data_IF_559834009399
#
_entry.id   IF_559834009399
#
_cell.length_a   1.000
_cell.length_b   1.000
_cell.length_c   1.000
_cell.angle_alpha   90.00
_cell.angle_beta   90.00
_cell.angle_gamma   90.00
#
_symmetry.space_group_name_H-M   'P 1'
#
loop_
_entity.id
_entity.type
_entity.pdbx_description
1 polymer ?
#
# COMPACT_ATOMS: atom_id res chain seq x y z
N UNK A 1 -2.22 21.54 -16.15
CA UNK A 1 -1.05 21.89 -15.05
C UNK A 1 -0.02 20.95 -15.26
N UNK A 2 1.21 21.56 -14.76
CA UNK A 2 1.99 20.43 -14.63
C UNK A 2 2.01 19.76 -13.13
N UNK A 3 2.04 18.24 -12.69
CA UNK A 3 2.36 18.01 -11.47
C UNK A 3 3.98 18.29 -11.28
N UNK A 4 3.51 18.70 -9.58
CA UNK A 4 4.93 18.94 -8.82
C UNK A 4 5.62 17.82 -8.77
N UNK A 5 6.89 17.98 -8.25
CA UNK A 5 7.39 16.73 -8.09
C UNK A 5 7.07 15.71 -6.67
N UNK A 6 7.26 14.31 -6.54
CA UNK A 6 6.40 13.35 -5.50
C UNK A 6 7.27 14.46 -4.21
N UNK A 7 8.21 14.73 -3.98
CA UNK A 7 9.15 15.54 -3.01
C UNK A 7 8.53 16.46 -2.40
N UNK A 8 7.69 17.18 -2.86
CA UNK A 8 7.43 18.43 -2.99
C UNK A 8 5.80 18.45 -2.23
N UNK A 9 4.93 17.39 -3.00
CA UNK A 9 3.53 16.56 -3.31
C UNK A 9 3.57 15.82 -1.64
N UNK A 10 4.72 15.25 -1.29
CA UNK A 10 4.71 14.36 0.22
C UNK A 10 4.97 15.62 1.13
N UNK A 11 5.87 16.70 0.77
CA UNK A 11 5.89 17.76 2.25
C UNK A 11 4.60 18.60 2.50
N UNK A 12 4.30 18.98 1.58
CA UNK A 12 2.99 19.96 1.58
C UNK A 12 1.92 18.87 2.19
N UNK A 13 1.86 17.38 2.21
CA UNK A 13 0.66 16.81 2.54
C UNK A 13 1.36 16.58 4.49
N UNK A 14 2.22 16.03 4.09
CA UNK A 14 3.05 15.48 5.91
C UNK A 14 2.51 17.01 6.77
N UNK A 15 3.24 18.14 6.07
CA UNK A 15 2.93 19.81 6.86
C UNK A 15 1.47 19.54 7.38
N UNK A 16 0.10 19.50 6.30
CA UNK A 16 -1.18 19.52 6.37
C UNK A 16 -1.42 18.48 7.25
N UNK A 17 -0.83 17.35 7.34
CA UNK A 17 -1.14 16.21 8.90
C UNK A 17 -0.54 17.00 9.55
N UNK A 18 0.57 17.44 9.65
CA UNK A 18 0.91 17.81 11.08
C UNK A 18 0.01 18.93 11.66
N UNK A 19 -0.66 20.09 10.83
CA UNK A 19 -1.65 20.97 11.13
C UNK A 19 -2.79 20.50 11.72
N UNK A 20 -2.62 18.77 11.38
CA UNK A 20 -4.29 18.47 11.70
C UNK A 20 -5.12 18.41 10.70
N UNK A 21 -4.76 18.91 9.50
CA UNK A 21 -5.61 18.77 8.24
C UNK A 21 -5.74 17.85 7.20
N UNK A 22 -6.75 17.07 6.49
CA UNK A 22 -6.44 15.86 5.56
C UNK A 22 -5.81 16.35 4.41
N UNK A 23 -4.91 16.02 3.92
CA UNK A 23 -4.00 16.09 2.31
C UNK A 23 -5.11 16.93 1.38
N UNK A 24 -6.43 15.84 1.49
CA UNK A 24 -7.80 16.15 0.50
C UNK A 24 -8.61 17.53 0.87
N UNK A 25 -7.39 18.27 1.57
CA UNK A 25 -8.64 19.68 2.03
C UNK A 25 -8.60 20.32 1.70
N UNK A 26 -9.34 21.45 0.77
CA UNK A 26 -9.25 22.17 -0.18
C UNK A 26 -7.84 23.12 -0.40
N UNK A 27 -7.67 24.01 1.29
CA UNK A 27 -6.74 24.92 1.89
C UNK A 27 -5.30 23.87 1.65
N UNK A 28 -4.80 23.10 1.50
CA UNK A 28 -3.82 22.05 1.53
C UNK A 28 -3.26 22.30 -0.37
N UNK A 29 -3.68 22.71 -1.21
CA UNK A 29 -3.40 23.16 -1.98
C UNK A 29 -2.74 21.90 -3.48
N UNK A 30 -3.36 20.96 -2.99
CA UNK A 30 -2.99 19.50 -4.15
C UNK A 30 -3.81 19.45 -4.81
N UNK A 31 -3.62 19.46 -6.20
CA UNK A 31 -4.56 19.03 -7.02
C UNK A 31 -4.91 17.49 -7.09
N UNK A 32 -6.37 17.31 -7.67
CA UNK A 32 -7.07 15.57 -7.22
C UNK A 32 -5.82 14.69 -8.06
N UNK A 33 -5.07 14.92 -9.19
CA UNK A 33 -3.50 13.95 -9.34
C UNK A 33 -2.66 13.83 -8.36
N UNK A 34 -2.51 15.02 -7.35
CA UNK A 34 -1.29 14.90 -6.62
C UNK A 34 -2.07 14.47 -5.29
N UNK A 35 -2.68 14.33 -4.86
CA UNK A 35 -3.84 14.08 -3.93
C UNK A 35 -3.80 12.23 -4.11
N UNK A 36 -4.09 11.87 -5.28
CA UNK A 36 -4.51 10.63 -5.89
C UNK A 36 -2.40 9.96 -5.58
N UNK A 37 -1.75 10.40 -6.24
CA UNK A 37 -0.19 9.96 -6.03
C UNK A 37 0.31 10.28 -4.55
N UNK A 38 -0.32 11.30 -3.54
CA UNK A 38 0.20 11.27 -2.36
C UNK A 38 -0.68 9.64 -1.85
N UNK A 39 -1.60 9.42 -1.39
CA UNK A 39 -2.67 8.43 -1.63
C UNK A 39 -1.86 7.00 -1.43
N UNK A 40 -1.04 6.56 -2.99
CA UNK A 40 -0.64 5.88 -3.83
C UNK A 40 0.55 5.37 -3.00
N UNK A 41 1.24 6.37 -2.85
CA UNK A 41 2.97 6.28 -2.13
C UNK A 41 2.40 6.32 -0.31
N UNK A 42 1.54 6.99 0.40
CA UNK A 42 1.38 6.54 1.20
C UNK A 42 1.28 4.87 1.71
N UNK A 43 0.26 4.68 0.84
CA UNK A 43 -0.07 3.22 0.74
C UNK A 43 0.89 2.79 0.73
N UNK A 44 2.37 2.62 0.16
CA UNK A 44 3.10 1.73 -0.43
C UNK A 44 4.34 1.87 0.86
N UNK A 45 4.33 2.81 1.86
CA UNK A 45 5.18 3.17 2.75
C UNK A 45 4.44 2.43 4.02
N UNK A 46 3.08 2.47 3.80
CA UNK A 46 2.61 1.20 4.70
C UNK A 46 2.61 0.21 4.77
N UNK A 47 2.53 -0.42 3.26
CA UNK A 47 2.95 -1.94 3.03
C UNK A 47 4.66 -2.36 3.37
N UNK A 48 5.33 -1.45 3.26
CA UNK A 48 6.71 -1.68 3.07
C UNK A 48 7.09 -1.31 4.88
N UNK A 49 6.54 -0.64 5.92
CA UNK A 49 6.28 -0.70 6.94
C UNK A 49 5.94 -1.96 8.03
N UNK A 50 4.92 -2.50 7.44
CA UNK A 50 4.70 -4.03 7.80
C UNK A 50 5.07 -5.03 7.66
N UNK A 51 5.08 -5.70 8.89
CA UNK A 51 5.91 -6.94 8.64
C UNK A 51 5.25 -7.82 7.70
N UNK A 52 5.56 -8.49 7.00
CA UNK A 52 5.36 -9.23 6.06
C UNK A 52 3.77 -10.06 6.44
N UNK A 53 4.17 -10.78 7.38
CA UNK A 53 2.67 -11.31 7.81
C UNK A 53 1.98 -10.89 8.46
N UNK A 54 1.70 -9.57 8.51
CA UNK A 54 0.60 -8.55 8.81
C UNK A 54 -0.04 -8.06 7.30
N UNK A 55 0.86 -8.26 6.31
CA UNK A 55 0.26 -7.54 4.92
C UNK A 55 -0.53 -8.93 4.05
N UNK A 56 0.07 -9.99 4.13
CA UNK A 56 0.06 -11.37 3.56
C UNK A 56 -1.20 -12.26 4.69
N UNK A 57 -1.22 -12.00 5.70
CA UNK A 57 -1.98 -12.87 7.01
C UNK A 57 -1.02 -14.06 7.34
N UNK A 58 -1.45 -14.45 8.26
CA UNK A 58 -0.57 -15.86 8.77
C UNK A 58 -0.79 -16.85 7.15
N UNK A 59 0.24 -16.68 6.54
CA UNK A 59 0.71 -17.62 5.62
C UNK A 59 0.26 -19.32 6.09
N UNK A 60 -1.40 -19.48 5.70
CA UNK A 60 -2.05 -20.63 5.55
C UNK A 60 -1.07 -21.30 5.16
N UNK A 61 -0.48 -22.57 6.03
CA UNK A 61 0.25 -23.62 5.68
C UNK A 61 -1.32 -24.46 4.62
N UNK A 62 -1.01 -24.26 3.50
CA UNK A 62 -1.88 -24.94 2.79
C UNK A 62 -1.41 -26.40 2.94
N UNK A 63 -2.03 -27.25 4.44
CA UNK A 63 -1.67 -28.50 4.50
C UNK A 63 -1.62 -29.30 2.74
N UNK A 64 -0.88 -29.87 2.77
CA UNK A 64 -0.29 -30.57 1.39
C UNK A 64 -1.06 -31.37 1.03
N UNK A 65 -1.94 -31.13 -0.03
CA UNK A 65 -3.14 -32.28 -0.81
C UNK A 65 -1.77 -32.47 -1.24
N UNK A 66 -0.73 -33.61 -0.59
CA UNK A 66 -0.13 -34.31 -1.20
C UNK A 66 -0.48 -34.73 -2.71
N UNK A 67 0.92 -34.45 -3.62
CA UNK A 67 1.02 -34.97 -4.94
C UNK A 67 0.66 -36.42 -5.18
N UNK A 68 -0.89 -36.95 -5.15
CA UNK A 68 -1.19 -38.35 -5.13
C UNK A 68 -0.63 -38.59 -6.34
N UNK A 69 0.80 -39.46 -6.43
CA UNK A 69 0.85 -40.31 -7.44
C UNK A 69 0.04 -40.97 -8.04
N UNK A 70 -0.02 -41.18 -9.20
CA UNK A 70 -0.66 -42.18 -9.92
C UNK A 70 -0.39 -43.97 -9.37
N UNK A 71 0.32 -43.86 -9.10
CA UNK A 71 0.94 -45.36 -9.30
C UNK A 71 0.67 -45.61 -7.44
N UNK A 72 -0.25 -44.70 -6.56
CA UNK A 72 -0.70 -45.34 -5.59
C UNK A 72 -1.89 -46.10 -5.36
N UNK A 73 -2.47 -46.33 -6.73
CA UNK A 73 -3.66 -47.15 -7.18
C UNK A 73 -3.23 -48.45 -7.74
N UNK A 74 -2.42 -49.49 -6.30
CA UNK A 74 -2.31 -50.83 -6.98
C UNK A 74 -3.41 -51.55 -7.80
N UNK A 75 -3.15 -52.35 -7.87
CA UNK A 75 -4.00 -53.84 -8.90
C UNK A 75 -4.59 -54.17 -7.52
#
# INVERSE_FOLDING_TARGET
>A
MKTRPLKEIMRIAEEALADGTLPDHPNVGLNAAEQTLWRRETQLRWRLTKPLESVHGPRRKKRGRGWRSPLARGI
#
